data_IF_544333686092
#
_entry.id   IF_544333686092
#
_cell.length_a   1.000
_cell.length_b   1.000
_cell.length_c   1.000
_cell.angle_alpha   90.00
_cell.angle_beta   90.00
_cell.angle_gamma   90.00
#
_symmetry.space_group_name_H-M   'P 1'
#
loop_
_entity.id
_entity.type
_entity.pdbx_description
1 polymer ?
#
# COMPACT_ATOMS: atom_id res chain seq x y z
N UNK A 1 -13.18 -3.36 -13.13
CA UNK A 1 -11.95 -3.07 -13.71
C UNK A 1 -11.34 -4.37 -14.61
N UNK A 2 -11.50 -4.85 -15.64
CA UNK A 2 -11.00 -6.51 -16.12
C UNK A 2 -9.70 -6.32 -15.52
N UNK A 3 -9.38 -7.80 -14.93
CA UNK A 3 -7.95 -8.26 -14.44
C UNK A 3 -6.99 -7.76 -15.77
N UNK A 4 -7.23 -7.77 -16.73
CA UNK A 4 -6.54 -7.52 -17.96
C UNK A 4 -5.93 -6.18 -17.97
N UNK A 5 -6.07 -5.54 -17.62
CA UNK A 5 -5.54 -3.52 -17.55
C UNK A 5 -4.54 -3.97 -16.33
N UNK A 6 -3.91 -4.07 -15.21
CA UNK A 6 -3.36 -4.14 -14.23
C UNK A 6 -2.17 -5.32 -14.21
N UNK A 7 -2.89 -6.67 -15.21
CA UNK A 7 -1.74 -7.92 -15.31
C UNK A 7 -0.63 -7.53 -16.45
N UNK A 8 -0.64 -6.90 -17.27
CA UNK A 8 0.19 -6.37 -18.16
C UNK A 8 2.15 -6.49 -17.49
N UNK A 9 2.42 -7.72 -18.40
CA UNK A 9 3.46 -7.99 -17.55
C UNK A 9 4.32 -6.50 -17.46
N UNK A 10 4.63 -5.82 -18.77
CA UNK A 10 5.28 -4.36 -18.55
C UNK A 10 4.70 -3.52 -17.92
N UNK A 11 3.81 -3.53 -17.31
CA UNK A 11 2.98 -2.51 -16.22
C UNK A 11 3.76 -3.24 -14.51
N UNK A 12 3.54 -4.69 -14.33
CA UNK A 12 4.02 -5.33 -13.21
C UNK A 12 5.20 -4.62 -13.39
N UNK A 13 5.94 -5.18 -14.12
CA UNK A 13 7.30 -4.28 -14.01
C UNK A 13 8.04 -3.10 -13.71
N UNK A 14 7.31 -1.67 -14.44
CA UNK A 14 7.18 -0.06 -14.40
C UNK A 14 6.68 0.12 -12.86
N UNK A 15 5.76 -0.67 -12.12
CA UNK A 15 5.29 -0.42 -10.60
C UNK A 15 6.00 -0.95 -9.79
N UNK A 16 7.29 -1.65 -10.01
CA UNK A 16 7.97 -2.74 -8.85
C UNK A 16 9.32 -1.59 -8.37
N UNK A 17 9.04 -0.01 -9.64
CA UNK A 17 9.85 1.11 -8.95
C UNK A 17 9.29 2.09 -7.64
N UNK A 18 7.97 1.98 -7.59
CA UNK A 18 6.97 2.58 -6.90
C UNK A 18 6.41 2.21 -5.98
N UNK A 19 6.35 2.81 -4.59
CA UNK A 19 5.62 2.21 -3.65
C UNK A 19 4.14 2.43 -3.49
N UNK A 20 3.65 1.58 -3.62
CA UNK A 20 2.49 0.96 -3.87
C UNK A 20 1.39 1.40 -2.44
N UNK A 21 0.54 2.35 -1.70
CA UNK A 21 0.40 2.60 -0.65
C UNK A 21 -1.13 2.21 -0.67
N UNK A 22 -2.26 1.18 -0.18
CA UNK A 22 -3.23 1.08 -0.09
C UNK A 22 -4.26 1.95 1.12
N UNK A 23 -4.75 2.83 1.06
CA UNK A 23 -5.50 3.24 1.84
C UNK A 23 -6.25 2.43 2.16
N UNK A 24 -6.31 1.81 3.81
CA UNK A 24 -7.25 1.46 4.36
C UNK A 24 -8.33 2.72 4.88
N UNK A 25 -9.74 2.22 5.23
CA UNK A 25 -10.58 3.43 6.01
C UNK A 25 -10.44 4.27 7.35
N UNK A 26 -10.03 5.30 6.57
CA UNK A 26 -9.65 6.80 7.25
C UNK A 26 -9.39 6.11 9.16
N UNK A 27 -8.71 5.69 9.37
CA UNK A 27 -7.89 5.17 10.91
C UNK A 27 -7.47 6.46 11.59
N UNK A 28 -7.13 7.63 11.32
CA UNK A 28 -7.03 8.57 12.18
C UNK A 28 -7.46 10.17 11.21
N UNK A 29 -7.44 11.41 12.59
CA UNK A 29 -7.88 12.69 11.54
C UNK A 29 -6.56 13.30 10.58
N UNK A 30 -5.60 12.62 10.86
CA UNK A 30 -4.19 12.98 10.48
C UNK A 30 -4.38 12.44 8.78
N UNK A 31 -4.58 11.03 8.77
CA UNK A 31 -4.85 10.14 7.58
C UNK A 31 -6.03 10.56 7.07
N UNK A 32 -7.27 11.51 7.51
CA UNK A 32 -8.05 11.88 6.86
C UNK A 32 -8.39 12.77 6.08
N UNK A 33 -7.53 14.26 7.00
CA UNK A 33 -6.75 15.20 6.16
C UNK A 33 -5.88 15.03 4.88
N UNK A 34 -5.20 13.99 5.10
CA UNK A 34 -4.47 13.62 3.84
C UNK A 34 -4.82 12.88 2.66
N UNK A 35 -5.93 11.74 2.62
CA UNK A 35 -6.40 11.61 1.57
C UNK A 35 -7.93 12.52 1.17
N UNK A 36 -8.18 13.56 1.83
CA UNK A 36 -8.93 14.62 1.51
C UNK A 36 -8.02 15.64 0.43
N UNK A 37 -6.71 15.86 1.23
CA UNK A 37 -6.01 16.50 -0.20
C UNK A 37 -5.69 15.68 -1.23
N UNK A 38 -5.17 14.06 -1.32
CA UNK A 38 -5.11 13.87 -2.23
C UNK A 38 -5.87 13.36 -2.74
N UNK A 39 -7.30 12.78 -2.48
CA UNK A 39 -7.99 12.61 -3.88
C UNK A 39 -8.96 13.36 -4.16
N UNK A 40 -9.21 14.45 -3.13
CA UNK A 40 -10.22 15.44 -3.49
C UNK A 40 -10.01 16.50 -3.70
N UNK A 41 -8.63 17.38 -3.10
CA UNK A 41 -8.73 18.57 -3.61
C UNK A 41 -9.23 19.79 -2.81
N UNK A 42 -9.71 21.27 -3.07
CA UNK A 42 -9.74 22.23 -2.91
C UNK A 42 -11.07 22.74 -3.19
N UNK A 43 -11.92 21.10 -3.68
CA UNK A 43 -13.07 21.37 -4.48
C UNK A 43 -14.32 21.15 -4.12
N UNK A 44 -14.25 20.94 -2.10
CA UNK A 44 -15.64 20.94 -1.58
C UNK A 44 -16.26 19.35 -1.61
N UNK A 45 -15.77 18.40 -1.94
CA UNK A 45 -16.23 16.98 -1.65
C UNK A 45 -15.75 16.01 -0.33
N UNK A 46 -16.53 14.99 -0.38
CA UNK A 46 -16.70 14.46 0.58
C UNK A 46 -15.43 13.20 -0.09
N UNK A 47 -14.26 12.55 1.04
CA UNK A 47 -13.74 11.19 0.48
C UNK A 47 -14.23 10.36 -0.24
N UNK A 48 -13.89 9.90 -1.23
CA UNK A 48 -14.71 8.62 -2.06
C UNK A 48 -14.17 7.14 -1.52
N UNK A 49 -14.99 6.23 -1.67
CA UNK A 49 -14.33 5.35 -1.62
C UNK A 49 -13.32 4.89 -2.53
N UNK A 50 -13.10 5.32 -3.74
CA UNK A 50 -12.59 5.11 -4.93
C UNK A 50 -11.39 5.95 -5.15
N UNK A 51 -10.31 5.78 -5.09
CA UNK A 51 -8.97 7.25 -5.74
C UNK A 51 -8.20 6.54 -6.00
N UNK A 52 -7.35 7.18 -7.37
CA UNK A 52 -6.39 6.90 -7.62
C UNK A 52 -5.71 7.86 -8.39
N UNK A 53 -4.39 7.84 -7.35
CA UNK A 53 -3.21 9.27 -7.39
C UNK A 53 -1.77 9.00 -7.40
N UNK A 54 -0.59 9.25 -7.96
CA UNK A 54 0.73 9.03 -8.35
C UNK A 54 1.33 10.56 -7.82
N UNK A 55 1.84 10.24 -6.54
CA UNK A 55 2.72 11.34 -5.43
C UNK A 55 3.78 11.20 -6.01
N UNK A 56 4.89 12.39 -5.90
CA UNK A 56 6.52 12.01 -5.55
C UNK A 56 6.59 11.30 -4.55
N UNK A 57 8.14 11.01 -4.69
CA UNK A 57 8.52 10.30 -3.55
C UNK A 57 8.71 10.91 -2.01
N UNK A 58 8.45 12.24 -2.38
CA UNK A 58 8.27 12.41 -0.83
C UNK A 58 6.74 12.16 0.07
N UNK A 59 5.87 12.18 -1.70
CA UNK A 59 4.43 12.23 -0.70
C UNK A 59 3.80 14.04 -0.64
N UNK A 60 4.40 14.70 -1.02
CA UNK A 60 4.17 15.96 -1.01
C UNK A 60 3.64 16.84 -2.33
N UNK A 61 3.46 16.18 -3.49
CA UNK A 61 3.25 16.43 -4.98
C UNK A 61 2.45 15.51 -5.53
N UNK A 62 1.55 15.90 -6.58
CA UNK A 62 0.52 15.18 -7.27
C UNK A 62 0.94 15.04 -8.96
N UNK A 63 1.83 14.25 -8.97
CA UNK A 63 2.62 13.59 -10.28
C UNK A 63 1.63 13.56 -11.21
N UNK A 64 0.23 12.85 -10.57
CA UNK A 64 -1.09 13.20 -11.61
C UNK A 64 -2.05 12.86 -10.49
N UNK A 65 -3.15 14.02 -11.19
CA UNK A 65 -4.32 13.98 -10.71
C UNK A 65 -5.31 12.79 -9.91
N UNK A 66 -5.84 12.83 -8.80
CA UNK A 66 -6.65 12.02 -8.46
C UNK A 66 -7.55 11.50 -9.79
N UNK A 67 -7.99 10.39 -10.06
CA UNK A 67 -9.07 10.11 -10.53
C UNK A 67 -9.52 8.68 -9.62
N UNK A 68 -10.96 8.43 -10.21
CA UNK A 68 -11.83 6.84 -9.74
C UNK A 68 -10.53 5.81 -9.85
N UNK A 69 -9.64 5.75 -10.79
CA UNK A 69 -9.01 4.50 -11.36
C UNK A 69 -8.00 4.91 -12.40
N UNK A 70 -6.83 4.41 -12.43
CA UNK A 70 -5.72 4.46 -13.57
C UNK A 70 -6.56 4.30 -15.04
N UNK A 71 -7.69 3.91 -14.76
CA UNK A 71 -8.34 3.60 -16.71
C UNK A 71 -8.82 5.31 -16.86
N UNK A 72 -9.17 6.29 -15.97
CA UNK A 72 -9.41 7.30 -16.33
C UNK A 72 -8.52 8.03 -16.72
N UNK A 73 -7.44 8.27 -16.41
CA UNK A 73 -5.35 8.39 -16.49
C UNK A 73 -5.31 7.72 -17.91
N UNK A 74 -5.08 6.37 -18.26
CA UNK A 74 -4.33 5.77 -19.18
C UNK A 74 -5.46 4.88 -20.58
N UNK A 75 -5.33 4.93 -21.38
CA UNK A 75 -6.04 4.04 -22.24
C UNK A 75 -6.13 3.04 -22.83
N UNK A 76 -4.48 2.10 -21.84
CA UNK A 76 -4.53 0.58 -21.71
C UNK A 76 -3.17 1.03 -21.21
N UNK A 77 -2.90 -0.75 -20.49
CA UNK A 77 -2.10 -1.15 -19.42
C UNK A 77 -0.32 -0.26 -20.34
N UNK A 78 -0.01 -0.14 -21.26
CA UNK A 78 1.04 0.02 -22.48
C UNK A 78 1.38 1.54 -22.00
N UNK A 79 0.35 2.34 -22.30
CA UNK A 79 0.10 3.42 -21.85
C UNK A 79 0.67 4.51 -20.11
N UNK A 80 -0.10 3.33 -19.60
CA UNK A 80 0.04 3.51 -17.90
C UNK A 80 1.70 3.13 -17.76
N UNK A 81 2.52 1.73 -18.32
CA UNK A 81 3.92 1.59 -17.88
C UNK A 81 4.24 2.66 -18.72
N UNK A 82 4.60 3.15 -19.87
CA UNK A 82 5.33 4.45 -20.45
C UNK A 82 5.03 5.42 -19.42
N UNK A 83 4.01 5.81 -18.88
CA UNK A 83 4.00 7.52 -17.99
C UNK A 83 5.05 6.85 -17.27
N UNK A 84 4.62 5.46 -16.22
CA UNK A 84 5.45 5.46 -14.82
C UNK A 84 7.05 5.15 -15.10
N UNK A 85 7.30 4.70 -16.24
CA UNK A 85 9.02 4.72 -16.32
C UNK A 85 9.17 6.11 -16.56
N UNK A 86 8.56 6.75 -17.13
CA UNK A 86 9.29 8.43 -17.61
C UNK A 86 8.81 8.91 -16.18
N UNK A 87 7.79 8.67 -15.13
CA UNK A 87 8.07 9.36 -13.67
C UNK A 87 9.39 8.67 -12.89
N UNK A 88 9.23 7.24 -13.12
CA UNK A 88 10.56 7.08 -12.36
C UNK A 88 12.24 7.75 -12.48
N UNK A 89 12.54 7.48 -13.75
CA UNK A 89 13.44 8.37 -14.36
C UNK A 89 13.72 9.95 -13.95
N UNK A 90 12.74 10.77 -13.00
CA UNK A 90 13.20 11.98 -12.63
C UNK A 90 13.60 11.79 -10.94
N UNK A 91 13.28 10.48 -10.69
CA UNK A 91 13.41 10.26 -9.54
C UNK A 91 15.02 9.47 -9.10
N UNK A 92 15.85 9.91 -8.31
CA UNK A 92 16.78 8.93 -8.09
C UNK A 92 16.57 7.66 -7.24
N UNK A 93 15.81 6.44 -7.86
CA UNK A 93 15.68 5.40 -6.38
C UNK A 93 16.55 5.15 -5.74
N UNK A 94 16.14 4.65 -4.17
CA UNK A 94 16.76 4.50 -3.33
C UNK A 94 17.60 3.17 -3.74
N UNK A 95 19.40 3.44 -3.87
CA UNK A 95 20.23 2.18 -4.63
C UNK A 95 20.00 1.02 -3.31
N UNK A 96 19.61 -0.01 -3.50
CA UNK A 96 19.27 -1.77 -3.34
C UNK A 96 20.20 -1.87 -2.81
N UNK A 97 20.47 -1.26 -1.31
CA UNK A 97 21.44 -2.41 -0.50
C UNK A 97 20.37 -4.10 -0.85
N UNK A 98 21.58 -4.87 -0.49
CA UNK A 98 21.09 -6.13 -0.85
C UNK A 98 20.41 -7.15 0.42
N UNK A 99 19.53 -6.32 1.07
CA UNK A 99 18.45 -6.20 2.10
C UNK A 99 17.54 -5.79 1.78
N UNK A 100 16.05 -6.35 1.41
CA UNK A 100 14.77 -6.00 1.18
C UNK A 100 14.39 -5.13 2.80
N UNK A 101 14.98 -4.11 3.31
CA UNK A 101 15.09 -3.30 4.90
C UNK A 101 13.45 -2.57 4.35
N UNK A 102 12.36 -3.22 3.99
CA UNK A 102 11.35 -2.78 4.18
C UNK A 102 10.86 -3.17 5.49
N UNK A 103 10.30 -2.29 6.16
CA UNK A 103 9.44 -2.90 7.33
C UNK A 103 8.24 -3.22 6.79
N UNK A 104 7.87 -4.63 7.87
CA UNK A 104 6.49 -5.18 7.45
C UNK A 104 5.20 -4.24 7.32
N UNK A 105 4.73 -4.34 6.29
CA UNK A 105 3.71 -3.19 5.78
C UNK A 105 2.10 -3.48 6.88
N UNK A 106 2.08 -3.16 8.26
CA UNK A 106 1.49 -3.01 8.75
C UNK A 106 0.24 -2.35 9.05
N UNK A 107 -0.95 -2.45 8.88
CA UNK A 107 -2.43 -2.40 9.73
C UNK A 107 -2.43 -1.86 11.22
N UNK A 108 -2.73 -0.68 11.20
CA UNK A 108 -2.90 -0.16 12.85
C UNK A 108 -3.53 -1.21 13.86
N UNK A 109 -4.72 -2.12 13.95
CA UNK A 109 -5.11 -3.08 14.65
C UNK A 109 -5.28 -4.30 14.02
N UNK A 110 -5.59 -5.21 14.79
CA UNK A 110 -5.62 -6.52 14.27
C UNK A 110 -6.92 -6.55 13.62
N UNK A 111 -8.28 -6.09 14.65
CA UNK A 111 -9.49 -5.76 13.78
C UNK A 111 -9.57 -5.36 12.71
N UNK A 112 -8.75 -4.26 12.02
CA UNK A 112 -9.09 -4.13 11.03
C UNK A 112 -7.75 -4.59 9.88
N UNK A 113 -6.54 -5.19 10.10
CA UNK A 113 -6.45 -6.07 9.80
C UNK A 113 -7.06 -7.63 8.85
N UNK A 114 -7.78 -8.06 9.90
CA UNK A 114 -8.94 -8.56 9.61
C UNK A 114 -9.90 -8.42 8.94
N UNK A 115 -10.68 -7.04 8.91
CA UNK A 115 -11.31 -6.68 8.23
C UNK A 115 -10.93 -6.62 6.49
N UNK A 116 -9.60 -5.57 6.66
CA UNK A 116 -9.19 -6.02 5.06
C UNK A 116 -8.95 -6.83 4.73
N UNK A 117 -8.21 -8.44 5.15
CA UNK A 117 -7.99 -9.25 4.45
C UNK A 117 -8.92 -9.71 4.17
N UNK A 118 -10.20 -9.84 5.09
CA UNK A 118 -11.71 -10.67 4.67
C UNK A 118 -11.94 -9.96 3.20
N UNK A 119 -12.21 -8.56 3.21
CA UNK A 119 -12.25 -7.82 1.81
C UNK A 119 -11.71 -8.14 0.54
N UNK A 120 -10.66 -8.40 0.50
CA UNK A 120 -9.76 -8.87 0.04
C UNK A 120 -9.22 -9.99 -0.63
N UNK A 121 -10.33 -10.68 -0.30
CA UNK A 121 -9.43 -12.10 -0.11
C UNK A 121 -8.41 -13.03 0.19
N UNK A 122 -7.22 -12.35 0.56
CA UNK A 122 -6.00 -12.15 1.13
C UNK A 122 -6.06 -13.16 2.74
N UNK A 123 -4.76 -13.94 2.88
CA UNK A 123 -4.55 -14.32 4.32
C UNK A 123 -4.11 -13.39 5.07
N UNK A 124 -4.45 -13.28 6.49
CA UNK A 124 -3.99 -12.60 7.26
C UNK A 124 -2.72 -13.00 8.28
N UNK A 125 -1.82 -12.33 8.53
CA UNK A 125 -0.73 -12.75 9.20
C UNK A 125 -0.64 -11.36 10.41
N UNK A 126 -0.69 -11.95 11.89
CA UNK A 126 -0.88 -11.45 12.87
C UNK A 126 0.23 -11.61 13.92
N UNK A 127 1.38 -10.52 14.07
CA UNK A 127 3.02 -11.13 14.92
C UNK A 127 1.88 -10.52 16.48
N UNK A 128 1.78 -11.63 17.05
CA UNK A 128 1.45 -11.43 18.51
C UNK A 128 2.98 -11.42 19.45
N UNK A 129 3.07 -10.36 20.48
CA UNK A 129 4.26 -10.69 21.34
C UNK A 129 3.72 -10.63 22.65
N UNK A 130 4.80 -10.43 23.56
CA UNK A 130 4.42 -10.48 25.17
C UNK A 130 4.71 -8.88 25.48
N UNK A 131 5.21 -8.31 24.84
CA UNK A 131 5.62 -6.92 24.97
C UNK A 131 6.01 -6.27 23.43
N UNK A 132 6.16 -4.87 23.45
CA UNK A 132 6.61 -4.28 22.15
C UNK A 132 8.03 -4.72 21.18
N UNK A 133 8.85 -5.14 22.50
CA UNK A 133 10.43 -5.29 22.08
C UNK A 133 10.10 -7.15 21.21
N UNK A 134 9.40 -7.94 21.99
CA UNK A 134 8.94 -8.71 21.15
C UNK A 134 8.61 -8.98 19.67
N UNK A 135 7.87 -8.07 20.18
CA UNK A 135 7.06 -7.17 18.49
C UNK A 135 8.09 -7.30 17.14
N UNK A 136 8.53 -6.22 17.87
CA UNK A 136 9.77 -5.92 16.95
C UNK A 136 10.80 -6.31 16.34
N UNK A 137 11.18 -7.27 17.48
CA UNK A 137 11.95 -8.78 17.14
C UNK A 137 11.16 -9.65 16.06
N UNK A 138 10.11 -9.66 16.32
CA UNK A 138 9.55 -10.79 15.23
C UNK A 138 9.37 -10.04 13.92
N UNK A 139 8.81 -8.68 13.79
CA UNK A 139 8.45 -8.02 12.71
C UNK A 139 9.93 -7.90 12.00
N UNK A 140 11.07 -8.04 12.29
CA UNK A 140 12.42 -7.94 11.88
C UNK A 140 12.51 -9.41 11.62
N UNK A 141 12.39 -10.40 12.12
CA UNK A 141 12.32 -11.23 11.26
C UNK A 141 11.70 -11.81 10.35
N UNK A 142 10.14 -11.30 10.30
CA UNK A 142 9.36 -11.52 9.03
C UNK A 142 9.58 -10.08 8.03
N UNK A 143 10.25 -9.36 8.68
CA UNK A 143 10.93 -8.69 7.29
C UNK A 143 11.49 -9.29 6.04
N UNK A 144 12.46 -10.00 6.73
CA UNK A 144 13.61 -10.72 6.07
C UNK A 144 12.99 -11.48 4.71
N UNK A 145 12.12 -12.39 4.66
CA UNK A 145 10.86 -12.99 4.44
C UNK A 145 9.89 -12.50 3.13
N UNK A 146 9.20 -11.16 3.86
CA UNK A 146 7.94 -10.99 2.98
C UNK A 146 8.22 -10.40 1.71
N UNK A 147 9.21 -9.94 1.45
CA UNK A 147 9.47 -8.95 0.64
C UNK A 147 10.48 -9.85 -0.55
N UNK A 148 9.99 -11.53 -0.39
CA UNK A 148 10.58 -12.55 -1.58
C UNK A 148 9.55 -12.64 -2.72
N UNK A 149 9.83 -12.26 -4.15
CA UNK A 149 9.04 -11.83 -4.89
C UNK A 149 7.76 -12.92 -5.15
N UNK A 150 7.65 -14.22 -4.10
CA UNK A 150 7.14 -15.31 -4.33
C UNK A 150 5.55 -14.60 -3.23
N UNK A 151 6.19 -13.61 -2.46
CA UNK A 151 5.21 -13.38 -1.35
C UNK A 151 4.41 -11.80 -1.16
N UNK A 152 5.26 -11.07 -1.48
CA UNK A 152 5.36 -9.70 -1.92
C UNK A 152 3.96 -9.41 -2.37
N UNK A 153 2.90 -8.47 -1.39
CA UNK A 153 1.25 -7.97 -1.44
C UNK A 153 0.32 -9.29 -1.32
N UNK A 154 0.90 -10.66 -0.99
CA UNK A 154 -0.22 -11.68 -0.92
C UNK A 154 -0.99 -11.85 0.70
N UNK A 155 -0.66 -11.14 1.56
CA UNK A 155 -0.81 -11.49 3.02
C UNK A 155 -0.85 -9.89 3.31
N UNK A 156 -1.96 -9.79 4.48
CA UNK A 156 -2.47 -8.45 5.34
C UNK A 156 -2.04 -8.67 6.81
N UNK A 157 -0.68 -7.89 7.24
CA UNK A 157 -0.26 -7.85 8.56
C UNK A 157 -0.93 -6.82 9.26
N UNK A 158 -0.52 -7.23 10.80
CA UNK A 158 -1.19 -6.33 12.18
C UNK A 158 -0.06 -7.16 12.72
N UNK A 159 -0.19 -6.36 13.91
CA UNK A 159 0.48 -6.75 15.08
C UNK A 159 -0.29 -6.40 16.65
N UNK A 160 0.09 -7.33 17.83
CA UNK A 160 -0.31 -7.02 19.06
C UNK A 160 0.72 -7.17 20.45
N UNK A 161 0.29 -6.78 21.19
CA UNK A 161 0.76 -7.31 22.39
C UNK A 161 -0.43 -7.79 23.36
N UNK A 162 -1.88 -7.64 23.17
CA UNK A 162 -2.74 -7.69 23.36
C UNK A 162 -3.06 -9.12 23.03
N UNK A 163 -3.51 -10.20 23.50
CA UNK A 163 -3.98 -11.47 23.57
C UNK A 163 -5.68 -11.79 22.93
N UNK A 164 -6.26 -10.58 23.82
CA UNK A 164 -7.73 -10.49 23.89
C UNK A 164 -8.00 -9.59 21.89
N UNK A 165 -7.25 -8.97 21.45
CA UNK A 165 -7.56 -8.35 20.17
C UNK A 165 -7.71 -9.84 18.98
N UNK A 166 -7.25 -10.95 19.09
CA UNK A 166 -7.47 -12.22 18.38
C UNK A 166 -8.48 -12.98 18.56
N UNK A 167 -9.41 -12.57 19.86
CA UNK A 167 -10.68 -13.63 20.25
C UNK A 167 -11.67 -12.65 19.26
N UNK A 168 -12.28 -13.36 18.69
CA UNK A 168 -13.70 -13.21 17.80
C UNK A 168 -14.88 -13.51 18.85
N UNK A 169 -15.83 -11.91 18.75
CA UNK A 169 -16.98 -11.83 19.48
C UNK A 169 -17.83 -12.94 19.51
#
# INVERSE_FOLDING_TARGET
>A
MDRSFLSGDQLIKATRDFVCIRTATYEDKQEATFLQWAFVGNTGGDLRNFGYCILSPDGKTKLRRSTRGPNFLYTNSNAMAADLRQISAQYSGRTTTTTPTGSVPQMKSVRLGINVASCDGLPSVVVLGKDQTEVDSLNQKLSGVIWDEQLVGKFIYASTINPADLKTE
#
